data_IF_913756058152
#
_entry.id   IF_913756058152
#
_cell.length_a   1.000
_cell.length_b   1.000
_cell.length_c   1.000
_cell.angle_alpha   90.00
_cell.angle_beta   90.00
_cell.angle_gamma   90.00
#
_symmetry.space_group_name_H-M   'P 1'
#
loop_
_entity.id
_entity.type
_entity.pdbx_description
1 polymer ?
#
# COMPACT_ATOMS: atom_id res chain seq x y z
N UNK A 1 -10.04 -8.79 14.71
CA UNK A 1 -9.74 -7.42 15.79
C UNK A 1 -8.85 -6.76 14.73
N UNK A 2 -8.29 -4.96 14.76
CA UNK A 2 -7.97 -4.01 14.12
C UNK A 2 -8.58 -3.36 13.47
N UNK A 3 -9.92 -3.44 13.46
CA UNK A 3 -11.05 -2.35 12.66
C UNK A 3 -10.52 -1.33 12.93
N UNK A 4 -10.26 -0.73 14.19
CA UNK A 4 -9.82 0.53 15.11
C UNK A 4 -8.28 0.84 13.83
N UNK A 5 -7.38 0.22 14.26
CA UNK A 5 -6.22 0.10 13.34
C UNK A 5 -6.11 0.90 12.15
N UNK A 6 -7.50 -0.05 11.09
CA UNK A 6 -7.77 0.23 9.64
C UNK A 6 -8.33 1.69 9.35
N UNK A 7 -9.78 2.08 10.57
CA UNK A 7 -9.97 3.37 10.39
C UNK A 7 -9.60 4.64 10.44
N UNK A 8 -8.16 4.07 11.71
CA UNK A 8 -6.87 5.27 12.11
C UNK A 8 -5.98 5.66 10.64
N UNK A 9 -5.92 4.53 10.19
CA UNK A 9 -5.36 5.03 8.80
C UNK A 9 -5.71 4.99 7.24
N UNK A 10 -7.19 4.24 7.23
CA UNK A 10 -7.85 4.07 5.79
C UNK A 10 -8.60 6.11 5.58
N UNK A 11 -8.99 6.37 6.84
CA UNK A 11 -9.99 7.45 6.66
C UNK A 11 -9.07 9.15 6.34
N UNK A 12 -8.14 8.54 6.07
CA UNK A 12 -7.74 10.00 5.22
C UNK A 12 -7.98 11.17 4.79
N UNK A 13 -8.17 12.28 5.49
CA UNK A 13 -8.75 13.76 4.69
C UNK A 13 -8.43 13.89 2.96
N UNK A 14 -9.09 14.50 2.38
CA UNK A 14 -9.11 14.85 1.04
C UNK A 14 -8.12 15.54 0.88
N UNK A 15 -6.92 15.12 -0.23
CA UNK A 15 -5.88 15.87 -0.81
C UNK A 15 -4.30 15.18 0.15
N UNK A 16 -4.60 14.61 1.12
CA UNK A 16 -3.26 13.81 1.64
C UNK A 16 -3.88 11.83 1.67
N UNK A 17 -3.61 11.64 0.06
CA UNK A 17 -3.47 10.07 0.15
C UNK A 17 -2.75 9.37 0.62
N UNK A 18 -3.33 8.23 0.84
CA UNK A 18 -2.40 6.79 1.94
C UNK A 18 -3.00 5.57 1.43
N UNK A 19 -2.10 4.92 0.96
CA UNK A 19 -2.22 3.24 0.38
C UNK A 19 -2.07 2.52 1.54
N UNK A 20 -3.64 2.23 2.23
CA UNK A 20 -3.83 1.02 2.75
C UNK A 20 -4.12 -0.10 2.22
N UNK A 21 -3.65 -0.97 3.07
CA UNK A 21 -3.58 -2.74 3.05
C UNK A 21 -4.40 -3.52 4.06
N UNK A 22 -4.32 -4.56 4.23
CA UNK A 22 -5.35 -5.36 4.93
C UNK A 22 -4.77 -5.50 6.36
N UNK A 23 -5.66 -5.76 7.32
CA UNK A 23 -5.00 -6.10 8.30
C UNK A 23 -3.95 -7.15 8.76
N UNK A 24 -3.20 -7.08 8.96
CA UNK A 24 -2.05 -8.01 9.41
C UNK A 24 -1.62 -8.20 7.95
N UNK A 25 -1.16 -7.66 6.93
CA UNK A 25 -1.14 -8.00 5.34
C UNK A 25 -0.14 -6.95 4.95
N UNK A 26 1.35 -7.71 5.99
CA UNK A 26 2.79 -7.22 5.62
C UNK A 26 3.24 -7.69 3.91
N UNK A 27 2.91 -8.37 4.08
CA UNK A 27 3.61 -8.60 2.54
C UNK A 27 3.15 -8.16 1.29
N UNK A 28 1.56 -7.87 1.03
CA UNK A 28 0.75 -6.83 0.61
C UNK A 28 1.37 -5.53 0.40
N UNK A 29 1.99 -5.05 1.34
CA UNK A 29 2.88 -3.88 1.44
C UNK A 29 4.00 -3.81 0.75
N UNK A 30 4.85 -5.22 1.13
CA UNK A 30 5.87 -4.83 0.63
C UNK A 30 5.52 -4.93 -0.97
N UNK A 31 4.47 -5.73 -1.55
CA UNK A 31 4.75 -5.95 -2.90
C UNK A 31 3.48 -4.30 -3.25
N UNK A 32 3.08 -4.06 -2.79
CA UNK A 32 2.85 -2.71 -3.25
C UNK A 32 4.29 -1.69 -3.47
N UNK A 33 5.30 -1.63 -2.22
CA UNK A 33 6.20 -0.92 -2.44
C UNK A 33 7.29 -1.40 -3.31
N UNK A 34 7.09 -2.55 -3.80
CA UNK A 34 7.63 -2.94 -5.12
C UNK A 34 7.22 -2.55 -6.32
N UNK A 35 6.03 -2.44 -6.58
CA UNK A 35 5.32 -1.95 -7.88
C UNK A 35 5.13 -0.26 -7.67
N UNK A 36 5.61 0.72 -6.38
CA UNK A 36 5.78 1.78 -6.72
C UNK A 36 7.20 2.41 -7.43
N UNK A 37 7.98 1.08 -6.76
CA UNK A 37 9.66 1.73 -7.47
C UNK A 37 9.52 0.62 -8.54
N UNK A 38 8.88 -0.10 -9.16
CA UNK A 38 9.19 -0.54 -10.49
C UNK A 38 8.02 0.55 -11.63
N UNK A 39 7.38 1.23 -11.27
CA UNK A 39 6.87 1.92 -11.92
C UNK A 39 7.56 3.14 -12.72
N UNK A 40 8.63 3.32 -11.96
CA UNK A 40 9.68 4.50 -12.15
C UNK A 40 10.71 3.79 -13.17
N UNK A 41 11.22 2.26 -12.87
CA UNK A 41 12.00 1.39 -13.45
C UNK A 41 11.24 0.89 -14.77
N UNK A 42 11.32 1.30 -16.09
CA UNK A 42 10.34 0.98 -17.59
C UNK A 42 10.72 -0.25 -17.31
N UNK A 43 9.99 -1.00 -17.35
CA UNK A 43 9.71 -2.80 -17.74
C UNK A 43 10.97 -3.20 -17.64
N UNK A 44 11.90 -3.30 -16.86
CA UNK A 44 12.53 -4.95 -16.84
C UNK A 44 11.38 -5.93 -16.22
N UNK A 45 11.23 -6.74 -17.76
CA UNK A 45 9.87 -7.99 -17.35
C UNK A 45 10.84 -8.27 -16.30
N UNK A 46 10.24 -8.53 -14.60
CA UNK A 46 10.43 -10.00 -14.22
C UNK A 46 8.75 -10.69 -14.39
N UNK A 47 8.89 -11.74 -15.70
CA UNK A 47 8.10 -12.73 -15.52
C UNK A 47 7.00 -12.10 -16.61
#
# INVERSE_FOLDING_TARGET
MGLDALLSIVQMPKGVPVACVGIDSGENAALLACRILETRRGREKVF
#
